data_IF_293260771618
#
_entry.id   IF_293260771618
#
_cell.length_a   1.000
_cell.length_b   1.000
_cell.length_c   1.000
_cell.angle_alpha   90.00
_cell.angle_beta   90.00
_cell.angle_gamma   90.00
#
_symmetry.space_group_name_H-M   'P 1'
#
loop_
_entity.id
_entity.type
_entity.pdbx_description
1 polymer ?
#
# COMPACT_ATOMS: atom_id res chain seq x y z
N UNK A 1 -9.55 -9.01 -9.24
CA UNK A 1 -9.89 -7.52 -9.58
C UNK A 1 -8.71 -7.24 -10.88
N UNK A 2 -8.81 -6.32 -11.43
CA UNK A 2 -8.15 -6.17 -12.89
C UNK A 2 -7.25 -5.43 -12.51
N UNK A 3 -5.45 -6.00 -12.70
CA UNK A 3 -4.36 -5.45 -12.94
C UNK A 3 -4.35 -4.99 -14.12
N UNK A 4 -3.61 -3.68 -13.76
CA UNK A 4 -2.68 -2.93 -13.10
C UNK A 4 -4.12 -2.11 -12.43
N UNK A 5 -3.88 -2.00 -11.25
CA UNK A 5 -4.70 -0.52 -10.31
C UNK A 5 -4.22 0.61 -9.55
N UNK A 6 -4.61 1.65 -9.69
CA UNK A 6 -4.43 2.61 -8.73
C UNK A 6 -5.69 2.22 -7.54
N UNK A 7 -4.76 1.94 -6.35
CA UNK A 7 -4.92 2.55 -5.20
C UNK A 7 -4.54 3.69 -3.74
N UNK A 8 -5.67 4.48 -3.17
CA UNK A 8 -5.50 5.09 -2.37
C UNK A 8 -4.89 4.45 -1.30
N UNK A 9 -3.47 4.59 -0.60
CA UNK A 9 -3.44 3.60 0.44
C UNK A 9 -3.73 4.36 2.14
N UNK A 10 -4.72 3.41 2.64
CA UNK A 10 -5.01 3.49 3.90
C UNK A 10 -4.05 3.85 5.03
N UNK A 11 -4.83 4.79 6.56
CA UNK A 11 -3.91 5.29 7.24
C UNK A 11 -2.65 5.99 6.84
N UNK A 12 -3.00 6.76 6.04
CA UNK A 12 -1.59 7.39 5.40
C UNK A 12 -0.98 8.56 6.48
N UNK A 13 -2.47 9.17 7.15
CA UNK A 13 -2.62 10.05 7.67
C UNK A 13 -1.70 10.14 9.78
N UNK A 14 -1.67 8.94 10.15
CA UNK A 14 -0.72 8.50 10.71
C UNK A 14 0.73 7.86 10.70
N UNK A 15 1.38 8.01 9.37
CA UNK A 15 2.49 7.67 9.11
C UNK A 15 2.93 9.14 8.22
N UNK A 16 2.93 10.20 8.32
CA UNK A 16 2.96 11.72 7.61
C UNK A 16 4.47 11.70 7.47
N UNK A 17 5.08 11.29 8.35
CA UNK A 17 6.27 11.38 8.28
C UNK A 17 7.10 10.75 7.55
N UNK A 18 7.04 9.12 7.70
CA UNK A 18 7.50 8.41 6.52
C UNK A 18 6.82 8.70 5.27
N UNK A 19 5.63 9.10 5.09
CA UNK A 19 5.48 9.25 3.93
C UNK A 19 5.69 10.56 2.84
N UNK A 20 6.11 11.61 3.92
CA UNK A 20 6.94 12.94 3.36
C UNK A 20 8.37 12.25 2.93
N UNK A 21 8.84 11.51 3.25
CA UNK A 21 10.18 10.75 3.06
C UNK A 21 10.17 9.99 1.47
N UNK A 22 8.75 9.21 0.96
CA UNK A 22 8.69 8.88 -0.33
C UNK A 22 8.89 10.05 -1.48
N UNK A 23 9.50 9.39 -2.72
CA UNK A 23 10.25 10.01 -3.40
C UNK A 23 9.28 9.37 -5.14
N UNK A 24 9.68 10.28 -6.08
CA UNK A 24 9.65 10.07 -6.85
C UNK A 24 10.15 7.97 -7.06
N UNK A 25 9.36 7.60 -8.16
CA UNK A 25 9.66 6.18 -8.31
C UNK A 25 9.72 4.88 -7.21
N UNK A 26 9.75 5.74 -5.75
CA UNK A 26 9.42 4.53 -4.74
C UNK A 26 9.31 3.37 -5.32
N UNK A 27 9.59 2.20 -4.72
CA UNK A 27 8.70 1.20 -4.30
C UNK A 27 8.47 0.55 -3.33
N UNK A 28 7.54 -0.02 -3.37
CA UNK A 28 6.35 -0.53 -2.09
C UNK A 28 6.30 -1.92 -1.81
N UNK A 29 6.07 -2.69 -0.75
CA UNK A 29 6.45 -3.85 -0.63
C UNK A 29 5.09 -4.14 0.48
N UNK A 30 4.69 -5.20 0.23
CA UNK A 30 3.00 -5.11 0.39
C UNK A 30 3.49 -6.72 1.97
N UNK A 31 3.10 -6.45 2.36
CA UNK A 31 3.41 -7.17 3.88
C UNK A 31 2.24 -7.42 4.83
N UNK A 32 1.64 -9.18 4.66
CA UNK A 32 0.53 -9.79 5.38
C UNK A 32 0.79 -9.13 6.82
N UNK A 33 -0.25 -9.22 7.81
CA UNK A 33 -0.38 -9.14 8.99
C UNK A 33 -1.45 -9.32 9.10
N UNK A 34 -1.71 -11.09 9.42
CA UNK A 34 -2.85 -11.71 9.98
C UNK A 34 -3.14 -11.46 10.99
N UNK A 35 -2.28 -11.21 12.12
CA UNK A 35 -2.56 -11.00 13.42
C UNK A 35 -2.79 -9.53 13.20
N UNK A 36 -3.06 -8.85 12.99
CA UNK A 36 -3.73 -7.37 13.16
C UNK A 36 -5.31 -7.08 14.20
N UNK A 37 -4.67 -6.99 15.39
CA UNK A 37 -5.95 -6.82 16.04
C UNK A 37 -7.12 -5.87 15.60
N UNK A 38 -7.09 -5.28 14.73
CA UNK A 38 -7.82 -3.89 13.91
C UNK A 38 -8.60 -4.51 12.82
N UNK A 39 -7.86 -5.47 12.37
CA UNK A 39 -8.35 -6.03 11.25
C UNK A 39 -9.04 -7.60 11.77
N UNK A 40 -10.42 -8.10 12.17
CA UNK A 40 -11.03 -8.53 12.03
C UNK A 40 -10.76 -9.89 11.96
N UNK A 41 -10.95 -9.80 10.35
CA UNK A 41 -10.75 -10.86 9.49
C UNK A 41 -9.54 -11.27 8.64
N UNK A 42 -8.22 -10.64 9.45
CA UNK A 42 -6.76 -11.12 8.99
C UNK A 42 -6.33 -11.30 7.65
N UNK A 43 -6.66 -9.97 7.38
CA UNK A 43 -6.68 -9.70 5.92
C UNK A 43 -6.02 -8.42 5.71
N UNK A 44 -4.91 -8.21 6.74
CA UNK A 44 -4.74 -6.74 6.86
C UNK A 44 -3.21 -7.15 5.83
N UNK A 45 -3.21 -5.91 4.76
CA UNK A 45 -1.95 -5.83 4.73
C UNK A 45 -1.78 -4.62 4.49
N UNK A 46 0.03 -4.61 4.86
CA UNK A 46 0.96 -3.08 5.09
C UNK A 46 1.46 -2.37 4.20
N UNK A 47 1.84 -1.64 3.86
CA UNK A 47 2.53 -0.99 2.83
C UNK A 47 3.34 -0.65 3.44
N UNK A 48 4.76 -1.05 2.94
CA UNK A 48 6.31 -0.59 3.32
C UNK A 48 7.36 0.08 2.24
N UNK A 49 7.43 1.52 2.09
CA UNK A 49 8.31 2.18 1.09
C UNK A 49 9.10 1.76 1.44
N UNK A 50 10.36 1.22 0.35
CA UNK A 50 11.86 0.86 0.29
C UNK A 50 12.15 -0.41 1.51
N UNK A 51 10.76 -1.03 1.49
CA UNK A 51 11.06 -2.21 2.41
C UNK A 51 11.18 -1.54 4.19
N UNK A 52 11.42 -0.77 4.31
CA UNK A 52 11.63 -0.04 5.51
C UNK A 52 10.53 1.11 6.15
N UNK A 53 10.16 1.90 5.49
CA UNK A 53 8.83 2.79 6.04
C UNK A 53 7.27 2.22 6.02
N UNK A 54 7.24 1.89 7.25
CA UNK A 54 5.11 1.87 7.20
C UNK A 54 4.63 3.47 6.48
N UNK A 55 4.32 3.20 5.60
CA UNK A 55 3.21 3.98 4.54
C UNK A 55 1.54 4.19 5.22
N UNK A 56 1.46 2.91 5.18
CA UNK A 56 -0.47 2.70 5.52
C UNK A 56 -0.24 1.55 5.26
N UNK A 57 -1.53 1.32 4.98
CA UNK A 57 -2.58 0.04 5.07
C UNK A 57 -2.72 -0.61 2.94
N UNK A 58 -3.39 -1.34 2.74
CA UNK A 58 -4.48 -1.45 1.68
C UNK A 58 -5.65 -0.92 2.03
N UNK A 59 -6.77 -0.86 1.36
CA UNK A 59 -7.55 -0.35 2.02
C UNK A 59 -8.67 -1.93 2.31
N UNK A 60 -9.34 -1.84 3.62
CA UNK A 60 -10.17 -3.05 3.96
C UNK A 60 -10.87 -3.21 2.68
N UNK A 61 -11.56 -2.56 1.99
CA UNK A 61 -12.31 -2.77 1.46
C UNK A 61 -11.83 -3.83 -0.53
N UNK A 62 -10.89 -3.70 0.02
CA UNK A 62 -9.31 -4.80 -1.06
C UNK A 62 -8.77 -5.62 -0.11
N UNK A 63 -8.68 -5.39 0.93
CA UNK A 63 -7.39 -6.78 1.67
C UNK A 63 -7.49 -7.80 1.47
N UNK A 64 -8.77 -7.74 1.51
CA UNK A 64 -9.15 -9.92 1.03
C UNK A 64 -8.39 -9.79 -0.28
N UNK A 65 -9.15 -9.29 -1.54
CA UNK A 65 -8.75 -9.77 -3.03
C UNK A 65 -7.28 -9.80 -2.89
N UNK A 66 -6.69 -8.43 -2.73
CA UNK A 66 -5.19 -8.25 -2.51
C UNK A 66 -4.43 -9.61 -1.95
N UNK A 67 -5.26 -9.97 -0.74
CA UNK A 67 -4.03 -10.91 0.53
C UNK A 67 -4.43 -12.52 -1.16
N UNK A 68 -5.62 -13.01 -1.19
CA UNK A 68 -5.51 -14.13 -1.97
C UNK A 68 -4.79 -13.82 -3.21
N UNK A 69 -4.16 -13.08 -3.83
CA UNK A 69 -3.53 -12.24 -5.27
C UNK A 69 -2.15 -12.46 -4.18
N UNK A 70 -1.80 -12.50 -3.44
CA UNK A 70 -0.59 -12.51 -2.93
C UNK A 70 -0.06 -14.01 -2.57
N UNK A 71 -1.23 -14.66 -1.76
CA UNK A 71 -0.88 -15.92 -1.54
C UNK A 71 -1.09 -16.77 -3.20
N UNK A 72 -1.70 -16.55 -4.19
CA UNK A 72 -1.60 -16.87 -5.22
C UNK A 72 -0.48 -16.56 -6.24
N UNK A 73 0.48 -15.75 -5.66
CA UNK A 73 1.31 -15.38 -6.50
C UNK A 73 1.43 -14.62 -7.90
N UNK A 74 0.23 -14.32 -7.89
CA UNK A 74 -0.75 -13.12 -9.03
C UNK A 74 -0.18 -11.88 -8.78
N UNK A 75 0.35 -11.59 -7.74
CA UNK A 75 0.73 -9.88 -7.39
C UNK A 75 2.11 -10.05 -6.73
N UNK A 76 3.06 -9.61 -7.16
CA UNK A 76 4.61 -9.51 -6.68
C UNK A 76 4.43 -7.81 -5.95
N UNK A 77 5.68 -7.65 -5.11
CA UNK A 77 5.22 -6.30 -4.28
C UNK A 77 6.18 -5.42 -5.05
N UNK A 78 5.47 -4.89 -5.66
CA UNK A 78 6.33 -3.41 -6.31
C UNK A 78 4.91 -2.30 -7.01
N UNK A 79 4.92 -1.13 -6.06
CA UNK A 79 3.99 -0.33 -6.39
C UNK A 79 4.51 0.72 -6.93
N UNK A 80 4.40 1.58 -7.53
CA UNK A 80 4.59 3.02 -7.94
C UNK A 80 3.99 3.80 -7.28
N UNK A 81 5.03 5.24 -7.18
CA UNK A 81 4.36 6.50 -6.49
C UNK A 81 3.42 7.06 -7.94
N UNK A 82 2.42 7.07 -7.74
CA UNK A 82 1.35 7.88 -8.72
C UNK A 82 1.27 8.90 -8.30
N UNK A 83 1.04 9.83 -7.19
CA UNK A 83 0.61 10.82 -6.30
C UNK A 83 1.12 11.04 -5.12
N UNK A 84 1.57 12.23 -4.38
CA UNK A 84 1.76 12.88 -3.10
C UNK A 84 1.03 13.79 -2.59
N UNK A 85 -0.37 13.71 -2.98
CA UNK A 85 -0.85 15.13 -2.37
C UNK A 85 -1.22 15.78 -1.07
N UNK A 86 -0.95 17.11 -0.85
CA UNK A 86 -0.37 18.00 0.17
C UNK A 86 -2.32 18.61 0.43
N UNK A 87 -2.54 18.22 1.27
CA UNK A 87 -4.13 18.40 1.60
C UNK A 87 -4.14 20.09 2.19
N UNK A 88 -4.15 21.19 1.17
CA UNK A 88 -3.95 22.55 1.87
C UNK A 88 -5.11 22.73 3.28
N UNK A 89 -6.18 22.33 3.27
CA UNK A 89 -6.96 21.97 4.37
C UNK A 89 -6.24 21.82 5.69
N UNK A 90 -5.51 20.48 6.02
CA UNK A 90 -5.11 19.57 6.98
C UNK A 90 -3.57 19.53 7.08
N UNK A 91 -3.36 20.03 5.98
CA UNK A 91 -1.48 19.82 5.54
C UNK A 91 -1.51 18.48 5.45
N UNK A 92 -2.17 16.99 5.20
CA UNK A 92 -1.71 15.98 5.00
C UNK A 92 -1.29 15.40 3.84
N UNK A 93 -0.57 14.32 3.24
CA UNK A 93 -0.13 13.96 2.57
C UNK A 93 -0.90 12.96 2.17
N UNK A 94 -1.47 13.09 1.17
CA UNK A 94 -2.14 11.51 0.87
C UNK A 94 -1.02 10.67 -0.28
N UNK A 95 -1.00 8.97 0.00
CA UNK A 95 -0.36 8.45 -0.77
C UNK A 95 -1.49 7.75 -1.89
N UNK A 96 -1.14 7.77 -3.38
CA UNK A 96 -1.81 6.34 -4.18
C UNK A 96 -0.36 5.55 -5.24
N UNK A 97 -0.40 4.62 -5.01
CA UNK A 97 0.20 3.95 -5.40
C UNK A 97 -0.55 2.88 -6.74
N UNK A 98 0.21 2.30 -7.28
CA UNK A 98 -0.17 1.37 -8.86
C UNK A 98 -0.11 -0.12 -8.08
N UNK A 99 -0.46 -1.03 -8.39
CA UNK A 99 -0.61 -2.59 -8.36
C UNK A 99 -0.57 -2.87 -9.43
N UNK A 100 0.79 -4.01 -9.42
CA UNK A 100 0.86 -4.33 -10.73
C UNK A 100 1.44 -5.83 -11.00
N UNK A 101 1.07 -6.51 -11.85
CA UNK A 101 2.05 -7.98 -11.52
C UNK A 101 3.27 -8.21 -11.40
N UNK A 102 4.03 -8.96 -10.67
CA UNK A 102 5.51 -9.33 -11.22
C UNK A 102 5.83 -9.69 -11.98
N UNK A 103 7.15 -9.60 -12.90
CA UNK A 103 7.48 -10.32 -13.70
C UNK A 103 8.35 -11.52 -13.16
N UNK A 104 7.93 -12.55 -13.21
CA UNK A 104 8.91 -13.88 -12.77
C UNK A 104 10.21 -13.25 -13.03
N UNK A 105 11.53 -12.90 -12.39
CA UNK A 105 12.64 -13.10 -12.92
C UNK A 105 13.01 -14.83 -12.97
#
# INVERSE_FOLDING_TARGET
>A
MKLPVNINVAGVSFHQKEVSMVRARAWFMLVPEPDNPHDLNGTAIRVDAYGKFKVGYIPAKMSKEVSEMLDTGELHCFADLVQANVSGKHKTIGLKIKLKRGNAQ
#
